data_IF_208982529270
#
_entry.id   IF_208982529270
#
_cell.length_a   1.000
_cell.length_b   1.000
_cell.length_c   1.000
_cell.angle_alpha   90.00
_cell.angle_beta   90.00
_cell.angle_gamma   90.00
#
_symmetry.space_group_name_H-M   'P 1'
#
loop_
_entity.id
_entity.type
_entity.pdbx_description
1 polymer ?
#
# COMPACT_ATOMS: atom_id res chain seq x y z
N UNK A 1 12.10 5.24 -15.93
CA UNK A 1 11.63 4.84 -17.32
C UNK A 1 13.19 4.75 -18.41
N UNK A 2 13.15 5.79 -18.98
CA UNK A 2 14.03 6.39 -20.13
C UNK A 2 15.45 5.28 -19.34
N UNK A 3 15.84 5.29 -18.30
CA UNK A 3 17.08 4.30 -18.29
C UNK A 3 16.89 3.01 -18.13
N UNK A 4 15.77 2.53 -17.22
CA UNK A 4 15.57 0.65 -17.48
C UNK A 4 15.52 0.63 -18.97
N UNK A 5 14.68 1.24 -19.88
CA UNK A 5 14.60 1.27 -21.10
C UNK A 5 15.96 0.61 -21.77
N UNK A 6 17.11 1.47 -21.40
CA UNK A 6 18.62 1.48 -22.11
C UNK A 6 18.96 -0.06 -21.50
N UNK A 7 18.90 0.08 -20.64
CA UNK A 7 19.64 -0.74 -19.62
C UNK A 7 19.17 -2.50 -19.35
N UNK A 8 17.62 -2.61 -19.92
CA UNK A 8 17.00 -3.64 -19.98
C UNK A 8 17.02 -4.21 -18.21
N UNK A 9 17.12 -3.19 -17.29
CA UNK A 9 17.15 -4.15 -16.03
C UNK A 9 15.45 -4.18 -15.70
N UNK A 10 15.47 -5.05 -14.87
CA UNK A 10 14.19 -5.75 -14.33
C UNK A 10 14.01 -5.37 -12.89
N UNK A 11 15.32 -5.53 -11.84
CA UNK A 11 15.29 -5.12 -10.48
C UNK A 11 15.71 -4.07 -10.24
N UNK A 12 15.92 -2.81 -9.16
CA UNK A 12 16.29 -2.09 -8.42
C UNK A 12 17.57 -2.30 -8.33
N UNK A 13 18.07 -3.18 -7.95
CA UNK A 13 19.60 -3.79 -7.41
C UNK A 13 20.30 -4.00 -8.40
N UNK A 14 19.84 -4.13 -9.61
CA UNK A 14 20.46 -4.40 -11.32
C UNK A 14 20.67 -3.01 -11.61
N UNK A 15 20.32 -2.35 -11.25
CA UNK A 15 19.95 -0.65 -11.79
C UNK A 15 21.07 -0.28 -10.79
N UNK A 16 21.45 -0.51 -9.67
CA UNK A 16 22.47 0.13 -8.49
C UNK A 16 23.77 -0.49 -9.18
N UNK A 17 23.67 -1.91 -9.34
CA UNK A 17 25.23 -3.03 -10.02
C UNK A 17 25.57 -2.03 -11.32
N UNK A 18 24.74 -1.60 -12.10
CA UNK A 18 24.88 -1.02 -13.38
C UNK A 18 25.96 0.21 -12.90
N UNK A 19 25.35 1.16 -12.34
CA UNK A 19 25.76 1.93 -11.86
C UNK A 19 27.11 2.13 -10.60
N UNK A 20 27.14 1.29 -9.89
CA UNK A 20 28.19 0.77 -8.94
C UNK A 20 29.07 -0.23 -9.36
N UNK A 21 28.80 -0.93 -7.94
CA UNK A 21 29.49 -2.37 -8.52
C UNK A 21 28.52 -3.98 -7.94
N UNK A 22 28.76 -5.18 -7.91
CA UNK A 22 28.45 -6.28 -7.40
C UNK A 22 28.11 -6.46 -5.81
N UNK A 23 28.99 -5.48 -5.34
CA UNK A 23 28.51 -5.31 -4.01
C UNK A 23 27.60 -4.13 -3.65
N UNK A 24 27.47 -3.46 -4.05
CA UNK A 24 26.16 -2.13 -4.20
C UNK A 24 25.18 -3.16 -4.78
N UNK A 25 24.92 -3.82 -5.49
CA UNK A 25 23.89 -4.61 -5.98
C UNK A 25 22.97 -5.55 -4.61
N UNK A 26 24.52 -6.07 -3.89
CA UNK A 26 24.13 -7.04 -2.46
C UNK A 26 23.55 -6.66 -1.46
N UNK A 27 24.14 -5.19 -1.18
CA UNK A 27 23.43 -4.43 -0.28
C UNK A 27 21.99 -3.90 -0.79
N UNK A 28 22.16 -3.57 -2.05
CA UNK A 28 20.61 -2.87 -1.96
C UNK A 28 19.54 -4.23 -2.45
N UNK A 29 20.00 -5.13 -2.66
CA UNK A 29 18.87 -6.72 -2.61
C UNK A 29 19.09 -6.71 -1.02
N UNK A 30 19.48 -6.65 -0.07
CA UNK A 30 18.85 -6.74 1.53
C UNK A 30 18.27 -5.95 1.75
N UNK A 31 18.58 -4.54 1.13
CA UNK A 31 17.93 -3.48 1.96
C UNK A 31 16.58 -3.42 0.93
N UNK A 32 15.79 -3.84 0.07
CA UNK A 32 14.61 -3.91 -0.43
C UNK A 32 14.18 -5.16 -0.29
N UNK A 33 14.65 -6.49 -0.06
CA UNK A 33 14.06 -7.70 0.86
C UNK A 33 13.17 -7.83 2.01
N UNK A 34 14.41 -6.68 3.02
CA UNK A 34 13.68 -6.48 4.60
C UNK A 34 12.65 -5.23 4.04
N UNK A 35 12.65 -4.16 3.38
CA UNK A 35 11.53 -3.89 3.26
C UNK A 35 10.36 -4.33 2.29
N UNK A 36 10.19 -4.62 1.91
CA UNK A 36 9.64 -5.89 0.92
C UNK A 36 8.50 -6.67 2.05
N UNK A 37 9.23 -7.14 3.10
CA UNK A 37 9.34 -8.24 4.31
C UNK A 37 8.07 -7.06 5.48
N UNK A 38 8.58 -5.80 5.63
CA UNK A 38 7.58 -4.75 6.43
C UNK A 38 7.07 -4.70 5.88
N UNK A 39 6.62 -4.67 4.39
CA UNK A 39 5.70 -3.66 3.74
C UNK A 39 4.61 -4.83 3.77
N UNK A 40 4.69 -5.72 3.58
CA UNK A 40 3.98 -7.42 3.45
C UNK A 40 3.48 -7.61 4.51
N UNK A 41 4.14 -7.15 6.10
CA UNK A 41 4.01 -7.75 6.91
C UNK A 41 2.75 -6.80 7.68
N UNK A 42 2.84 -5.55 7.15
CA UNK A 42 2.01 -4.44 7.81
C UNK A 42 0.73 -4.67 6.79
N UNK A 43 0.53 -5.15 5.73
CA UNK A 43 -0.44 -5.12 4.95
C UNK A 43 -1.44 -6.35 5.91
N UNK A 44 -0.37 -7.09 6.48
CA UNK A 44 -1.51 -8.36 7.08
C UNK A 44 -1.87 -8.45 7.95
N UNK A 45 -1.08 -7.42 8.75
CA UNK A 45 -1.54 -7.18 10.15
C UNK A 45 -2.69 -6.42 10.32
N UNK A 46 -2.87 -5.26 9.29
CA UNK A 46 -4.05 -4.33 8.61
C UNK A 46 -5.37 -5.45 8.43
N UNK A 47 -4.95 -6.28 7.23
CA UNK A 47 -6.21 -7.44 7.20
C UNK A 47 -6.26 -8.14 8.35
N UNK A 48 -5.66 -8.45 9.09
CA UNK A 48 -6.00 -9.33 10.12
C UNK A 48 -6.80 -8.49 11.03
N UNK A 49 -6.44 -7.59 11.60
CA UNK A 49 -7.37 -6.63 12.23
C UNK A 49 -8.51 -6.33 11.59
N UNK A 50 -9.04 -5.79 10.52
CA UNK A 50 -10.30 -6.03 9.67
C UNK A 50 -10.69 -7.03 9.91
N UNK A 51 -10.37 -8.16 9.71
CA UNK A 51 -11.22 -9.64 9.47
C UNK A 51 -11.57 -9.74 10.72
N UNK A 52 -10.19 -9.78 11.92
CA UNK A 52 -10.61 -9.98 13.63
C UNK A 52 -12.39 -8.98 13.52
N UNK A 53 -12.23 -7.82 13.46
CA UNK A 53 -12.98 -6.71 14.01
C UNK A 53 -14.75 -7.08 13.59
N UNK A 54 -14.74 -7.85 12.14
CA UNK A 54 -15.71 -8.32 11.37
C UNK A 54 -16.21 -9.67 12.06
N UNK A 55 -15.66 -10.67 12.39
CA UNK A 55 -15.66 -12.15 12.25
C UNK A 55 -15.91 -12.10 13.72
N UNK A 56 -14.97 -11.48 14.40
CA UNK A 56 -14.41 -11.62 16.34
C UNK A 56 -13.83 -13.10 16.32
N UNK A 57 -13.36 -14.05 15.54
CA UNK A 57 -12.71 -14.93 15.02
C UNK A 57 -11.25 -15.53 16.46
N UNK A 58 -10.38 -14.01 16.82
CA UNK A 58 -9.47 -13.92 17.28
C UNK A 58 -8.10 -13.34 16.43
N UNK A 59 -7.36 -12.27 16.75
CA UNK A 59 -6.15 -12.28 15.86
C UNK A 59 -5.16 -12.64 14.92
N UNK A 60 -5.36 -14.04 16.00
CA UNK A 60 -4.20 -15.13 15.29
C UNK A 60 -4.73 -15.67 14.05
N UNK A 61 -6.20 -16.11 13.99
CA UNK A 61 -6.77 -17.09 13.11
C UNK A 61 -7.01 -15.45 12.09
N UNK A 62 -7.27 -14.59 12.02
CA UNK A 62 -7.95 -13.20 11.23
C UNK A 62 -6.21 -13.58 10.45
N UNK A 63 -5.71 -13.24 10.83
CA UNK A 63 -4.25 -13.00 10.55
C UNK A 63 -3.29 -14.34 9.31
N UNK A 64 -4.56 -15.18 9.86
CA UNK A 64 -3.77 -16.59 9.19
C UNK A 64 -4.76 -16.76 8.04
N UNK A 65 -6.07 -16.57 8.33
CA UNK A 65 -6.97 -16.66 7.09
C UNK A 65 -6.35 -15.57 5.98
N UNK A 66 -6.26 -13.97 6.25
CA UNK A 66 -5.50 -13.26 5.17
C UNK A 66 -4.42 -13.37 4.93
N UNK A 67 -3.42 -13.88 5.50
CA UNK A 67 -1.96 -14.66 4.78
C UNK A 67 -2.56 -15.84 4.07
N UNK A 68 -2.90 -16.40 4.39
CA UNK A 68 -3.58 -17.63 2.99
C UNK A 68 -4.07 -16.97 1.79
N UNK A 69 -4.75 -16.43 2.52
CA UNK A 69 -5.62 -15.33 0.74
C UNK A 69 -4.75 -15.07 0.36
N UNK A 70 -4.11 -13.87 0.78
CA UNK A 70 -3.28 -12.74 0.27
C UNK A 70 -2.23 -13.72 -0.99
N UNK A 71 -1.76 -14.53 0.03
CA UNK A 71 -0.43 -15.74 -0.92
C UNK A 71 -1.15 -16.46 -2.12
N UNK A 72 -2.48 -17.17 -1.83
CA UNK A 72 -2.65 -17.87 -2.76
C UNK A 72 -3.18 -17.32 -4.42
N UNK A 73 -4.41 -15.93 -3.88
CA UNK A 73 -4.44 -15.03 -4.73
C UNK A 73 -3.10 -14.60 -5.46
N UNK A 74 -2.08 -14.14 -4.96
CA UNK A 74 -0.84 -13.02 -5.43
C UNK A 74 -0.25 -14.53 -6.66
N UNK A 75 -0.25 -15.79 -5.94
CA UNK A 75 0.85 -16.89 -6.30
C UNK A 75 0.19 -17.04 -7.49
N UNK A 76 -1.49 -16.85 -7.57
CA UNK A 76 -2.48 -17.56 -8.81
C UNK A 76 -2.29 -16.56 -9.69
N UNK A 77 -2.18 -15.44 -9.19
CA UNK A 77 -2.40 -14.19 -10.67
C UNK A 77 -1.47 -13.61 -10.89
N UNK A 78 -0.28 -13.73 -10.54
CA UNK A 78 0.66 -12.88 -10.79
C UNK A 78 0.94 -11.73 -11.41
N UNK A 79 1.27 -11.04 -11.65
CA UNK A 79 1.91 -9.36 -11.92
C UNK A 79 0.84 -9.27 -12.77
N UNK A 80 0.17 -9.57 -13.96
CA UNK A 80 -0.51 -9.04 -14.98
C UNK A 80 -2.08 -9.02 -14.66
N UNK A 81 -2.43 -10.27 -13.49
CA UNK A 81 -3.83 -9.91 -12.62
C UNK A 81 -3.94 -8.87 -12.07
N UNK A 82 -2.73 -9.17 -10.94
CA UNK A 82 -2.80 -8.30 -9.34
C UNK A 82 -2.69 -6.61 -10.58
N UNK A 83 -2.21 -6.05 -11.77
CA UNK A 83 -2.85 -4.89 -12.01
C UNK A 83 -4.15 -4.67 -12.61
N UNK A 84 -5.06 -5.75 -13.40
CA UNK A 84 -6.33 -5.71 -13.40
C UNK A 84 -7.15 -5.30 -12.01
N UNK A 85 -6.80 -6.09 -11.27
CA UNK A 85 -7.72 -6.04 -9.92
C UNK A 85 -7.53 -4.47 -9.63
N UNK A 86 -5.78 -4.11 -9.34
CA UNK A 86 -5.69 -3.00 -8.38
C UNK A 86 -6.76 -1.93 -9.47
N UNK A 87 -6.83 -2.15 -10.55
CA UNK A 87 -8.12 -0.93 -10.98
C UNK A 87 -9.44 -1.04 -10.38
N UNK A 88 -10.17 -2.16 -10.12
CA UNK A 88 -10.98 -2.63 -9.45
C UNK A 88 -11.04 -2.42 -7.46
N UNK A 89 -9.74 -2.35 -7.81
CA UNK A 89 -9.48 -1.89 -6.02
C UNK A 89 -9.36 -0.37 -5.33
N UNK A 90 -8.92 0.44 -6.27
CA UNK A 90 -8.49 2.10 -6.47
C UNK A 90 -10.00 2.30 -6.83
N UNK A 91 -10.67 1.90 -7.39
CA UNK A 91 -12.14 1.82 -8.21
C UNK A 91 -12.79 2.00 -6.39
N UNK A 92 -13.09 1.16 -5.55
CA UNK A 92 -13.63 0.91 -4.24
C UNK A 92 -13.10 1.38 -3.47
N UNK A 93 -11.67 1.16 -3.37
CA UNK A 93 -11.33 2.61 -1.91
C UNK A 93 -11.77 4.01 -2.34
N UNK A 94 -11.33 4.56 -3.23
CA UNK A 94 -11.90 6.05 -3.75
C UNK A 94 -13.20 6.18 -3.18
N UNK A 95 -14.30 5.17 -4.17
CA UNK A 95 -15.78 4.76 -3.47
C UNK A 95 -16.21 4.95 -2.28
N UNK A 96 -14.91 4.36 -1.33
CA UNK A 96 -15.56 3.94 0.00
C UNK A 96 -15.31 5.29 0.68
N UNK A 97 -13.74 6.21 0.42
CA UNK A 97 -13.68 7.20 1.21
C UNK A 97 -14.65 8.30 0.98
N UNK A 98 -14.94 8.31 -0.59
CA UNK A 98 -15.81 9.73 -1.15
C UNK A 98 -16.82 9.66 -0.37
N UNK A 99 -17.95 8.28 -0.41
CA UNK A 99 -19.24 7.84 0.21
C UNK A 99 -18.95 7.88 1.66
N UNK A 100 -17.59 7.91 2.38
CA UNK A 100 -17.69 8.13 4.22
C UNK A 100 -18.11 9.37 4.54
N UNK A 101 -17.70 10.09 3.65
CA UNK A 101 -18.09 11.73 3.75
C UNK A 101 -18.96 12.32 4.25
N UNK A 102 -20.13 12.12 3.63
CA UNK A 102 -21.28 12.12 3.79
C UNK A 102 -22.01 11.57 5.03
N UNK A 103 -21.21 10.43 5.18
CA UNK A 103 -22.30 9.44 6.25
C UNK A 103 -21.78 9.90 7.79
N UNK A 104 -20.06 10.53 7.69
CA UNK A 104 -19.67 10.49 9.22
C UNK A 104 -20.29 11.80 9.07
N UNK A 105 -20.71 12.78 8.09
CA UNK A 105 -20.78 14.04 8.13
C UNK A 105 -22.71 13.58 9.02
N UNK A 106 -23.23 12.84 8.68
CA UNK A 106 -24.50 13.09 9.09
C UNK A 106 -24.48 12.37 10.56
N UNK A 107 -23.39 11.51 10.41
CA UNK A 107 -23.15 10.74 12.39
C UNK A 107 -22.68 11.69 13.07
N UNK A 108 -22.19 13.16 12.82
CA UNK A 108 -21.70 14.03 13.59
C UNK A 108 -22.65 15.03 13.88
N UNK A 109 -23.38 15.23 12.94
CA UNK A 109 -24.67 16.36 12.96
C UNK A 109 -23.86 17.30 11.82
N UNK A 110 -23.23 17.74 11.08
CA UNK A 110 -22.46 17.94 10.32
C UNK A 110 -21.46 18.01 9.53
N UNK A 111 -20.76 18.84 8.54
CA UNK A 111 -19.05 18.65 8.52
C UNK A 111 -18.40 19.85 9.18
N UNK A 112 -19.20 20.61 9.97
CA UNK A 112 -18.73 22.07 10.72
C UNK A 112 -18.55 20.74 12.46
N UNK A 113 -18.85 20.13 12.89
CA UNK A 113 -19.31 19.22 13.83
C UNK A 113 -17.27 18.89 14.34
N UNK A 114 -16.44 18.62 13.15
CA UNK A 114 -15.29 18.08 13.89
C UNK A 114 -14.45 19.56 14.40
N UNK A 115 -15.24 20.83 14.07
CA UNK A 115 -14.56 21.93 14.78
C UNK A 115 -14.84 22.05 16.38
N UNK A 116 -15.53 21.14 17.18
CA UNK A 116 -15.92 20.59 18.01
C UNK A 116 -14.45 20.11 19.20
N UNK A 117 -13.74 19.50 18.06
CA UNK A 117 -12.29 19.06 18.23
C UNK A 117 -11.10 19.65 18.86
N UNK A 118 -10.34 19.60 19.93
CA UNK A 118 -9.32 20.88 20.46
C UNK A 118 -8.07 21.29 19.41
N UNK A 119 -7.65 22.59 19.67
CA UNK A 119 -7.31 23.25 18.43
C UNK A 119 -6.30 22.65 17.99
N UNK A 120 -5.79 21.94 18.49
CA UNK A 120 -4.24 20.83 18.26
C UNK A 120 -4.53 20.03 16.52
N UNK A 121 -5.69 19.63 16.83
CA UNK A 121 -6.25 19.17 15.16
C UNK A 121 -6.46 19.64 14.06
N UNK A 122 -6.26 21.26 14.40
CA UNK A 122 -6.07 21.99 13.23
C UNK A 122 -4.67 23.01 12.86
N UNK A 123 -3.81 22.49 14.03
CA UNK A 123 -2.59 23.07 14.03
C UNK A 123 -1.65 22.50 12.73
N UNK A 124 -1.06 22.50 11.48
CA UNK A 124 -0.21 21.62 11.18
C UNK A 124 1.09 21.27 11.57
N UNK A 125 1.57 21.95 12.67
CA UNK A 125 2.25 21.30 13.48
C UNK A 125 2.28 20.96 14.50
N UNK A 126 1.74 20.40 14.71
CA UNK A 126 1.55 19.96 16.20
C UNK A 126 2.10 18.59 16.23
N UNK A 127 2.84 17.84 15.30
CA UNK A 127 3.77 16.81 15.78
C UNK A 127 5.63 17.57 15.36
N UNK A 128 5.35 19.10 15.30
CA UNK A 128 6.54 19.23 15.58
C UNK A 128 6.88 19.11 14.15
N UNK A 129 7.90 20.62 13.95
CA UNK A 129 7.71 20.80 12.16
C UNK A 129 9.37 19.78 11.93
N UNK A 130 10.48 19.65 12.99
CA UNK A 130 11.50 18.53 12.69
C UNK A 130 10.79 16.84 11.84
N UNK A 131 9.98 16.90 12.47
CA UNK A 131 9.37 15.36 12.50
C UNK A 131 8.41 15.61 11.48
N UNK A 132 7.46 16.88 10.58
CA UNK A 132 6.89 16.50 9.57
C UNK A 132 7.78 16.75 8.31
N UNK A 133 9.12 17.57 8.40
CA UNK A 133 9.73 17.59 7.70
C UNK A 133 10.60 16.74 7.32
N UNK A 134 11.21 15.84 8.42
CA UNK A 134 11.73 14.37 8.36
C UNK A 134 11.11 13.22 7.39
N UNK A 135 9.85 13.26 7.67
CA UNK A 135 8.82 12.05 7.46
C UNK A 135 8.69 12.77 6.01
N UNK A 136 8.53 14.37 5.58
CA UNK A 136 8.26 14.71 4.42
C UNK A 136 9.35 13.81 3.43
N UNK A 137 10.63 14.24 3.80
CA UNK A 137 12.02 13.88 3.20
C UNK A 137 12.18 12.54 2.25
N UNK A 138 11.82 11.85 4.17
CA UNK A 138 12.15 10.28 3.67
C UNK A 138 11.12 9.83 2.89
N UNK A 139 9.86 10.47 2.71
CA UNK A 139 8.68 9.87 1.74
C UNK A 139 8.93 9.72 0.59
N UNK A 140 9.28 11.35 0.22
CA UNK A 140 10.24 11.69 -1.01
C UNK A 140 11.14 10.44 -1.21
N UNK A 141 12.09 10.10 -0.54
CA UNK A 141 13.59 9.59 -1.06
C UNK A 141 12.98 8.08 -1.11
N UNK A 142 12.27 7.61 -0.23
CA UNK A 142 11.73 6.26 -0.71
C UNK A 142 11.05 5.98 -1.72
N UNK A 143 10.36 7.03 -2.73
CA UNK A 143 9.91 7.17 -3.68
C UNK A 143 10.76 6.67 -5.13
N UNK A 144 11.75 7.37 -4.80
CA UNK A 144 13.30 7.00 -5.70
C UNK A 144 13.86 5.67 -5.11
N UNK A 145 13.79 5.23 -4.51
CA UNK A 145 14.37 3.75 -3.65
C UNK A 145 13.96 2.68 -3.98
N UNK A 146 12.60 2.30 -3.42
CA UNK A 146 11.55 1.04 -3.62
C UNK A 146 11.26 0.91 -4.81
N UNK A 147 11.44 -0.58 -4.64
CA UNK A 147 11.50 -1.45 -6.17
C UNK A 147 9.98 -1.49 -6.66
N UNK A 148 8.94 -0.83 -5.90
CA UNK A 148 7.96 -0.50 -6.13
C UNK A 148 7.31 0.17 -7.37
N UNK A 149 7.98 1.45 -6.83
CA UNK A 149 7.98 2.43 -7.77
C UNK A 149 8.53 2.02 -8.91
N UNK A 150 10.13 1.72 -9.01
CA UNK A 150 10.87 1.04 -9.68
C UNK A 150 10.01 0.36 -11.02
N UNK A 151 9.74 -0.49 -10.49
CA UNK A 151 9.08 -1.46 -11.13
C UNK A 151 7.71 -1.15 -12.02
N UNK A 152 6.56 -0.57 -11.06
CA UNK A 152 5.79 0.51 -12.39
C UNK A 152 6.15 1.62 -12.89
N UNK A 153 7.36 2.11 -12.79
CA UNK A 153 8.07 3.39 -13.89
C UNK A 153 8.24 2.45 -15.10
N UNK A 154 9.19 1.19 -14.89
CA UNK A 154 9.48 0.77 -15.53
C UNK A 154 8.46 0.06 -17.10
N UNK A 155 7.33 -0.90 -15.87
CA UNK A 155 6.17 -1.40 -16.70
C UNK A 155 5.56 -0.64 -17.09
N UNK A 156 5.06 1.09 -17.35
CA UNK A 156 5.01 1.81 -18.10
C UNK A 156 5.13 1.66 -19.40
N UNK A 157 4.24 1.68 -20.69
CA UNK A 157 4.42 2.10 -22.01
C UNK A 157 5.48 2.71 -22.83
N UNK A 158 5.73 4.22 -21.86
CA UNK A 158 6.25 5.07 -22.70
C UNK A 158 7.10 6.13 -21.45
N UNK A 159 7.89 7.07 -21.47
CA UNK A 159 8.09 7.90 -20.33
C UNK A 159 6.82 9.00 -20.05
N UNK A 160 6.30 9.37 -21.32
CA UNK A 160 5.34 10.26 -21.20
C UNK A 160 4.54 9.89 -20.32
N UNK A 161 3.96 8.56 -20.46
CA UNK A 161 2.59 7.73 -19.83
C UNK A 161 3.06 7.62 -18.11
N UNK A 162 4.62 7.30 -18.13
CA UNK A 162 4.60 7.02 -16.39
C UNK A 162 4.81 8.62 -15.84
N UNK A 163 4.76 9.62 -16.17
CA UNK A 163 5.19 10.78 -15.64
C UNK A 163 3.56 11.42 -15.60
N UNK A 164 2.57 11.03 -16.64
CA UNK A 164 1.37 11.01 -16.59
C UNK A 164 0.32 10.58 -15.61
N UNK A 165 0.80 9.20 -14.97
CA UNK A 165 0.23 8.39 -14.14
C UNK A 165 0.32 8.84 -12.79
N UNK A 166 1.89 9.60 -12.86
CA UNK A 166 2.48 9.81 -11.44
C UNK A 166 1.53 11.50 -11.57
N UNK A 167 1.38 12.29 -12.39
CA UNK A 167 0.71 13.51 -12.18
C UNK A 167 -0.88 13.24 -11.66
N UNK A 168 -1.47 12.37 -12.37
CA UNK A 168 -3.13 12.01 -12.32
C UNK A 168 -3.21 11.46 -10.78
N UNK A 169 -2.39 10.48 -10.22
CA UNK A 169 -2.05 9.59 -8.58
C UNK A 169 -1.59 11.12 -7.86
N UNK A 170 -0.83 11.81 -8.10
CA UNK A 170 -0.96 12.90 -7.38
C UNK A 170 -1.93 13.55 -7.19
N UNK A 171 -2.80 14.13 -8.00
CA UNK A 171 -3.97 15.10 -8.33
C UNK A 171 -5.48 14.51 -7.43
N UNK A 172 -5.02 12.97 -7.27
CA UNK A 172 -5.96 12.09 -6.72
C UNK A 172 -5.88 11.83 -5.40
N UNK A 173 -4.38 11.83 -5.09
CA UNK A 173 -4.28 11.52 -3.82
C UNK A 173 -4.81 12.80 -2.89
N UNK A 174 -4.61 14.03 -3.15
CA UNK A 174 -5.17 15.18 -2.30
C UNK A 174 -6.23 15.42 -1.93
N UNK A 175 -7.29 15.18 -2.53
CA UNK A 175 -8.73 15.48 -2.31
C UNK A 175 -9.12 13.58 -1.42
N UNK A 176 -8.61 12.96 -1.60
CA UNK A 176 -8.62 11.21 -0.72
C UNK A 176 -8.03 11.85 0.41
N UNK A 177 -6.78 12.53 0.80
CA UNK A 177 -6.43 12.80 1.93
C UNK A 177 -7.16 13.63 3.12
N UNK A 178 -7.58 14.88 2.29
CA UNK A 178 -8.76 15.45 2.89
C UNK A 178 -10.20 14.66 3.91
N UNK A 179 -10.17 13.65 2.34
CA UNK A 179 -11.78 12.90 3.17
C UNK A 179 -11.22 11.84 3.93
N UNK A 180 -10.15 11.44 4.10
CA UNK A 180 -9.70 10.79 5.18
C UNK A 180 -9.32 10.98 6.31
N UNK A 181 -8.67 12.33 6.34
CA UNK A 181 -8.71 13.27 7.84
C UNK A 181 -9.92 13.26 8.62
N UNK A 182 -10.77 13.94 7.11
CA UNK A 182 -12.24 14.13 8.25
C UNK A 182 -12.68 13.01 8.58
N UNK A 183 -12.63 11.75 7.97
CA UNK A 183 -13.45 10.50 8.41
C UNK A 183 -12.45 10.46 9.48
N UNK A 184 -11.39 10.14 9.74
CA UNK A 184 -10.25 10.15 11.08
C UNK A 184 -10.86 10.85 12.40
N UNK A 185 -11.24 12.40 11.76
CA UNK A 185 -11.69 13.65 12.83
C UNK A 185 -13.01 13.66 13.38
N UNK A 186 -13.85 12.93 12.49
CA UNK A 186 -15.31 12.37 12.94
C UNK A 186 -15.44 11.45 13.56
N UNK A 187 -14.47 10.50 13.48
CA UNK A 187 -13.94 9.24 14.40
C UNK A 187 -14.04 9.22 15.71
N UNK A 188 -13.09 9.92 15.73
CA UNK A 188 -12.80 10.67 17.42
C UNK A 188 -13.90 11.07 17.98
N UNK A 189 -14.91 12.08 17.56
CA UNK A 189 -16.00 12.30 17.85
C UNK A 189 -16.45 11.94 18.29
N UNK A 190 -17.12 11.10 17.48
CA UNK A 190 -18.10 9.32 17.50
C UNK A 190 -17.54 8.57 19.05
N UNK A 191 -16.04 8.40 18.80
CA UNK A 191 -15.81 7.53 19.29
C UNK A 191 -14.60 8.34 20.47
N UNK A 192 -14.84 9.04 21.28
CA UNK A 192 -13.33 9.55 21.95
C UNK A 192 -12.40 8.36 22.55
N UNK A 193 -12.66 7.38 22.84
CA UNK A 193 -11.78 6.39 23.70
C UNK A 193 -12.08 4.98 22.78
N UNK A 194 -11.83 5.40 21.49
CA UNK A 194 -11.18 4.26 20.66
C UNK A 194 -10.03 3.51 21.54
N UNK A 195 -9.73 2.38 21.53
CA UNK A 195 -8.61 1.77 21.90
C UNK A 195 -7.68 1.43 20.89
N UNK A 196 -6.22 1.97 21.22
CA UNK A 196 -5.17 1.91 20.84
C UNK A 196 -5.28 0.34 19.94
N UNK A 197 -4.53 0.40 18.71
CA UNK A 197 -4.81 -0.42 17.68
C UNK A 197 -5.80 -0.80 17.23
N UNK A 198 -6.88 -0.09 17.15
CA UNK A 198 -8.24 -0.75 16.98
C UNK A 198 -8.26 0.22 15.38
N UNK A 199 -8.49 -0.88 14.24
CA UNK A 199 -8.56 0.45 12.44
C UNK A 199 -9.90 1.68 12.92
N UNK A 200 -9.25 2.78 13.25
CA UNK A 200 -10.43 3.67 12.78
C UNK A 200 -11.51 3.84 11.91
N UNK A 201 -10.95 3.41 10.71
CA UNK A 201 -11.77 3.82 9.59
C UNK A 201 -13.07 2.22 9.36
N UNK A 202 -12.79 1.25 10.12
CA UNK A 202 -13.61 0.29 10.48
C UNK A 202 -14.56 0.73 11.23
N UNK A 203 -14.12 0.69 12.03
CA UNK A 203 -14.82 1.48 13.57
C UNK A 203 -16.19 2.77 12.80
N UNK A 204 -15.34 3.74 12.12
CA UNK A 204 -16.29 4.36 11.37
C UNK A 204 -17.33 3.98 10.42
N UNK A 205 -16.92 2.58 9.84
CA UNK A 205 -18.40 1.97 8.56
C UNK A 205 -19.05 1.43 8.98
N UNK A 206 -18.48 0.61 10.34
CA UNK A 206 -19.59 -0.24 11.08
C UNK A 206 -20.38 0.29 11.94
N UNK A 207 -20.42 2.07 12.22
CA UNK A 207 -21.14 2.65 13.17
C UNK A 207 -21.90 3.60 12.52
N UNK A 208 -21.88 4.00 11.20
CA UNK A 208 -22.43 5.18 10.51
C UNK A 208 -22.94 4.74 9.35
N UNK A 209 -22.68 3.87 8.40
CA UNK A 209 -23.19 3.11 6.95
C UNK A 209 -23.99 2.00 7.33
N UNK A 210 -25.21 2.21 6.33
CA UNK A 210 -26.23 1.22 6.05
C UNK A 210 -25.69 -0.01 5.57
N UNK A 211 -26.13 -1.31 6.02
CA UNK A 211 -25.73 -2.90 6.37
C UNK A 211 -25.47 -2.52 4.60
N UNK A 212 -26.20 -2.62 3.92
CA UNK A 212 -25.76 -3.26 2.37
C UNK A 212 -24.44 -2.43 2.11
N UNK A 213 -24.50 -1.27 1.96
CA UNK A 213 -22.84 -0.31 1.93
C UNK A 213 -21.74 -0.95 2.86
N UNK A 214 -22.17 -0.69 4.03
CA UNK A 214 -20.64 -1.08 5.02
C UNK A 214 -19.95 -2.29 4.23
N UNK A 215 -20.58 -3.70 3.88
CA UNK A 215 -19.86 -4.68 3.23
C UNK A 215 -19.29 -4.32 1.68
N UNK A 216 -19.37 -3.20 0.82
CA UNK A 216 -18.76 -3.13 -0.22
C UNK A 216 -17.67 -1.82 -0.01
N UNK A 217 -17.59 -1.65 1.18
CA UNK A 217 -16.73 -0.43 1.32
C UNK A 217 -15.45 -0.88 2.01
N UNK A 218 -15.61 -2.04 3.29
CA UNK A 218 -15.27 -3.29 3.77
C UNK A 218 -14.29 -3.74 2.83
N UNK A 219 -14.98 -4.35 1.93
CA UNK A 219 -14.26 -5.40 1.19
C UNK A 219 -13.51 -4.32 0.35
N UNK A 220 -14.13 -3.06 -0.32
CA UNK A 220 -12.71 -2.15 -0.84
C UNK A 220 -11.80 -1.67 0.16
N UNK A 221 -11.78 -1.32 1.26
CA UNK A 221 -10.15 -1.40 2.05
C UNK A 221 -9.15 -2.69 2.33
N UNK A 222 -10.20 -4.00 2.43
CA UNK A 222 -9.65 -5.13 2.44
C UNK A 222 -8.48 -5.39 1.07
N UNK A 223 -9.68 -4.80 -0.42
CA UNK A 223 -8.64 -4.83 -1.60
C UNK A 223 -7.75 -3.87 -1.58
N UNK A 224 -7.83 -2.86 -1.16
CA UNK A 224 -6.46 -1.88 -1.28
C UNK A 224 -5.44 -1.84 -0.42
N UNK A 225 -5.41 -2.75 1.17
CA UNK A 225 -4.50 -3.29 1.66
C UNK A 225 -3.77 -4.84 0.35
N UNK A 226 -4.26 -5.65 -0.13
CA UNK A 226 -4.17 -6.64 -0.82
C UNK A 226 -3.59 -6.39 -1.71
N UNK A 227 -3.81 -5.29 -2.37
CA UNK A 227 -3.14 -4.15 -3.31
C UNK A 227 -1.50 -3.84 -3.45
N UNK A 228 -1.44 -3.51 -2.05
CA UNK A 228 -0.24 -3.00 -1.84
C UNK A 228 0.87 -4.61 -1.40
N UNK A 229 -0.06 -5.45 -0.69
CA UNK A 229 0.70 -6.86 -0.15
C UNK A 229 1.40 -7.50 -1.33
N UNK A 230 0.11 -7.25 -2.42
CA UNK A 230 0.70 -8.15 -4.00
C UNK A 230 1.72 -8.06 -4.50
N UNK A 231 2.00 -6.80 -4.62
CA UNK A 231 3.78 -5.90 -5.27
C UNK A 231 4.36 -5.96 -4.68
N UNK A 232 4.41 -6.23 -3.08
CA UNK A 232 5.25 -6.15 -2.16
C UNK A 232 6.11 -7.41 -2.36
N UNK A 233 5.18 -8.85 -1.94
CA UNK A 233 5.45 -10.02 -2.65
C UNK A 233 5.76 -10.55 -3.91
N UNK A 234 5.27 -9.64 -5.07
CA UNK A 234 5.69 -10.09 -6.67
C UNK A 234 7.20 -9.13 -6.49
N UNK A 235 7.46 -8.15 -6.01
CA UNK A 235 8.67 -7.34 -6.21
C UNK A 235 9.64 -7.81 -5.10
N UNK A 236 9.29 -8.46 -4.02
CA UNK A 236 10.23 -9.50 -3.11
C UNK A 236 10.91 -10.41 -4.12
N UNK A 237 9.83 -11.41 -4.27
CA UNK A 237 9.67 -12.39 -4.83
C UNK A 237 10.95 -12.34 -6.10
N UNK A 238 10.50 -11.44 -6.88
CA UNK A 238 11.98 -10.84 -8.08
C UNK A 238 13.20 -10.55 -7.58
N UNK A 239 13.06 -9.93 -6.22
CA UNK A 239 14.36 -9.80 -5.73
C UNK A 239 15.22 -10.88 -5.45
N UNK A 240 14.66 -11.88 -4.79
CA UNK A 240 15.01 -13.65 -5.03
C UNK A 240 15.75 -14.10 -5.89
N UNK A 241 14.55 -13.94 -6.92
CA UNK A 241 14.87 -14.83 -8.25
C UNK A 241 16.04 -14.65 -8.79
N UNK A 242 16.08 -13.22 -9.10
CA UNK A 242 17.48 -12.29 -9.95
C UNK A 242 17.96 -11.76 -9.11
N UNK A 243 17.71 -10.94 -8.38
CA UNK A 243 19.44 -10.49 -7.29
C UNK A 243 19.80 -11.69 -6.78
N UNK A 244 19.58 -12.82 -5.83
CA UNK A 244 19.98 -13.77 -5.41
C UNK A 244 20.31 -15.21 -6.03
N UNK A 245 19.66 -16.05 -6.80
CA UNK A 245 19.13 -17.18 -7.47
C UNK A 245 20.31 -16.93 -8.78
N UNK A 246 19.34 -16.59 -9.38
CA UNK A 246 19.99 -16.01 -11.02
C UNK A 246 21.43 -15.98 -10.84
N UNK A 247 22.20 -14.64 -9.85
CA UNK A 247 23.13 -14.41 -9.65
C UNK A 247 24.53 -14.95 -9.03
N UNK A 248 23.94 -15.58 -7.72
CA UNK A 248 25.07 -16.14 -6.92
C UNK A 248 24.74 -17.84 -7.04
N UNK A 249 23.33 -18.65 -6.83
CA UNK A 249 23.07 -20.18 -7.30
C UNK A 249 23.12 -20.81 -8.37
N UNK A 250 22.31 -19.89 -9.27
CA UNK A 250 22.51 -20.80 -10.93
C UNK A 250 22.02 -19.74 -11.90
N UNK A 251 23.64 -18.93 -11.96
CA UNK A 251 23.58 -17.77 -13.11
C UNK A 251 23.05 -18.16 -14.53
N UNK A 252 22.92 -19.91 -15.28
CA UNK A 252 22.16 -19.91 -16.26
C UNK A 252 20.70 -21.21 -16.24
N UNK A 253 20.19 -20.32 -15.28
CA UNK A 253 18.92 -20.81 -14.78
C UNK A 253 17.77 -19.85 -16.08
N UNK A 254 17.16 -20.77 -16.78
CA UNK A 254 16.19 -20.36 -17.82
C UNK A 254 15.27 -19.63 -17.48
N UNK A 255 14.92 -18.57 -18.03
CA UNK A 255 13.67 -17.74 -18.14
C UNK A 255 12.56 -18.63 -17.53
N UNK A 256 12.33 -19.16 -17.53
CA UNK A 256 11.13 -20.20 -17.78
C UNK A 256 11.42 -20.77 -16.21
N UNK A 257 12.37 -20.95 -15.63
CA UNK A 257 12.57 -21.81 -14.39
C UNK A 257 12.32 -20.33 -13.59
N UNK A 258 13.00 -19.36 -13.38
CA UNK A 258 12.98 -18.14 -12.98
C UNK A 258 11.47 -17.71 -12.83
N UNK A 259 10.79 -17.51 -13.86
CA UNK A 259 9.35 -17.56 -13.97
C UNK A 259 8.47 -18.53 -12.77
N UNK A 260 8.76 -20.03 -12.80
CA UNK A 260 8.19 -20.61 -11.87
C UNK A 260 8.98 -20.96 -10.61
N UNK A 261 9.57 -19.74 -10.28
CA UNK A 261 10.40 -20.03 -8.77
C UNK A 261 9.68 -18.29 -8.65
N UNK A 262 9.51 -17.74 -8.89
CA UNK A 262 8.81 -16.32 -8.58
C UNK A 262 7.84 -16.18 -8.85
N UNK A 263 7.00 -17.47 -9.23
CA UNK A 263 5.80 -17.30 -8.29
C UNK A 263 5.77 -18.08 -7.28
#
# INVERSE_FOLDING_TARGET
>A
KRIGDKLQHITYPEFIESRYDGRARLVATICTLFGMIGVTASQLVAAGEILNTLTQLGLGKSFLIASVVLIAYTALGGFMAVVYTDWVQVGLLVLGIVIGVPFAAKATGGISAVRALPANYFDLGAWGWPTIIAFAVSTVLSFFTTMDSYTRCISAKSPAVAKRGGIYAALLIIPLAFCSTYEGMATKLLIPDLPAGTNVMTNLILMTFPSGIKGIVIVGILAAIMSSGDIAIITGSANITRDIYLRYINPQASEQKISRLGI
#
